data_IF_440774838672
#
_entry.id   IF_440774838672
#
_cell.length_a   1.000
_cell.length_b   1.000
_cell.length_c   1.000
_cell.angle_alpha   90.00
_cell.angle_beta   90.00
_cell.angle_gamma   90.00
#
_symmetry.space_group_name_H-M   'P 1'
#
loop_
_entity.id
_entity.type
_entity.pdbx_description
1 polymer ?
#
# COMPACT_ATOMS: atom_id res chain seq x y z
N UNK A 1 -2.75 10.06 2.19
CA UNK A 1 -3.39 11.16 3.24
C UNK A 1 -2.70 12.53 2.86
N UNK A 2 -3.75 13.13 3.24
CA UNK A 2 -2.84 14.80 2.94
C UNK A 2 -2.08 15.29 4.36
N UNK A 3 -1.14 15.85 3.37
CA UNK A 3 -0.54 16.79 4.59
C UNK A 3 -1.15 17.32 5.88
N UNK A 4 -2.34 17.99 5.39
CA UNK A 4 -3.14 18.39 6.37
C UNK A 4 -3.63 17.36 7.49
N UNK A 5 -3.89 16.75 7.14
CA UNK A 5 -4.05 15.23 8.08
C UNK A 5 -3.10 14.14 8.63
N UNK A 6 -2.12 15.36 8.61
CA UNK A 6 -0.62 14.30 9.34
C UNK A 6 -0.30 13.54 8.26
N UNK A 7 -0.60 13.13 7.02
CA UNK A 7 -0.18 12.36 5.95
C UNK A 7 1.07 12.82 4.71
N UNK A 8 1.77 11.92 4.25
CA UNK A 8 2.80 12.46 3.59
C UNK A 8 2.14 12.85 2.29
N UNK A 9 1.00 12.79 1.60
CA UNK A 9 0.09 12.90 0.14
C UNK A 9 0.60 12.29 -1.02
N UNK A 10 1.29 11.19 -0.78
CA UNK A 10 1.58 10.40 -1.58
C UNK A 10 0.89 9.09 -1.33
N UNK A 11 1.53 8.16 -2.45
CA UNK A 11 1.55 7.17 -2.41
C UNK A 11 2.43 5.90 -1.70
N UNK A 12 1.72 4.84 -1.45
CA UNK A 12 2.59 3.36 -0.52
C UNK A 12 2.79 2.76 -1.61
N UNK A 13 4.09 2.15 -1.30
CA UNK A 13 4.44 0.85 -2.14
C UNK A 13 4.97 0.10 -0.70
N UNK A 14 4.16 -1.33 -0.64
CA UNK A 14 4.28 -2.37 0.23
C UNK A 14 4.88 -3.68 -0.52
N UNK A 15 6.19 -4.27 0.04
CA UNK A 15 6.74 -5.01 -0.55
C UNK A 15 6.85 -6.22 0.80
N UNK A 16 5.53 -7.54 -0.09
CA UNK A 16 4.71 -8.56 1.01
C UNK A 16 5.61 -9.21 0.56
N UNK A 17 6.71 -10.10 1.52
CA UNK A 17 7.09 -11.12 1.32
C UNK A 17 6.59 -12.84 1.81
N UNK A 18 5.65 -12.39 2.94
CA UNK A 18 5.38 -12.97 3.57
C UNK A 18 3.57 -13.17 3.13
N UNK A 19 3.12 -12.84 2.13
CA UNK A 19 1.71 -12.81 1.30
C UNK A 19 0.34 -12.40 2.73
N UNK A 20 0.91 -11.20 3.44
CA UNK A 20 0.57 -11.11 4.44
C UNK A 20 -0.58 -9.89 4.72
N UNK A 21 -0.68 -9.35 3.14
CA UNK A 21 -1.64 -8.61 3.45
C UNK A 21 -3.33 -8.46 2.72
N UNK A 22 -4.11 -8.35 3.76
CA UNK A 22 -5.27 -8.68 3.73
C UNK A 22 -6.09 -7.46 3.67
N UNK A 23 -6.68 -6.96 2.42
CA UNK A 23 -7.15 -5.53 1.65
C UNK A 23 -8.59 -5.24 2.72
N UNK A 24 -9.38 -6.05 3.86
CA UNK A 24 -10.32 -6.08 4.43
C UNK A 24 -9.28 -5.59 5.93
N UNK A 25 -8.14 -5.69 6.07
CA UNK A 25 -7.48 -4.88 7.10
C UNK A 25 -7.37 -3.32 6.77
N UNK A 26 -7.10 -3.11 5.72
CA UNK A 26 -7.11 -1.74 5.41
C UNK A 26 -8.29 -0.70 5.31
N UNK A 27 -9.66 -2.11 4.55
CA UNK A 27 -10.92 -1.03 5.03
C UNK A 27 -11.29 -0.96 6.42
N UNK A 28 -10.54 -2.12 7.43
CA UNK A 28 -11.32 -1.58 9.06
C UNK A 28 -9.75 -0.38 9.14
N UNK A 29 -9.10 -0.66 9.13
CA UNK A 29 -8.57 0.91 9.84
C UNK A 29 -9.23 2.43 8.95
N UNK A 30 -9.64 2.01 7.73
CA UNK A 30 -10.04 3.03 7.04
C UNK A 30 -11.31 3.75 7.73
N UNK A 31 -12.76 2.56 8.19
CA UNK A 31 -13.18 2.66 8.80
C UNK A 31 -13.47 3.77 10.39
N UNK A 32 -12.44 2.70 11.14
CA UNK A 32 -11.66 3.13 12.20
C UNK A 32 -10.63 5.14 12.12
N UNK A 33 -10.86 5.33 11.47
CA UNK A 33 -10.26 6.60 11.18
C UNK A 33 -11.18 7.62 10.60
N UNK A 34 -12.48 7.20 10.49
CA UNK A 34 -14.10 8.04 9.57
C UNK A 34 -13.47 8.10 7.99
N UNK A 35 -12.73 7.62 7.66
CA UNK A 35 -12.49 7.66 6.00
C UNK A 35 -13.79 6.80 5.02
N UNK A 36 -14.63 7.61 4.48
CA UNK A 36 -15.89 7.52 4.11
C UNK A 36 -15.46 6.35 2.69
N UNK A 37 -13.98 6.79 1.92
CA UNK A 37 -13.66 5.90 0.83
C UNK A 37 -12.31 5.58 1.04
N UNK A 38 -12.62 3.86 1.53
CA UNK A 38 -11.03 2.92 1.82
C UNK A 38 -10.92 2.61 0.12
N UNK A 39 -12.18 2.46 -1.01
CA UNK A 39 -11.60 2.28 -2.49
C UNK A 39 -9.97 3.18 -2.61
N UNK A 40 -10.28 4.40 -2.27
CA UNK A 40 -9.43 5.46 -2.70
C UNK A 40 -8.31 5.63 -1.95
N UNK A 41 -8.20 5.35 -0.92
CA UNK A 41 -6.60 4.31 -0.25
C UNK A 41 -6.50 3.58 -0.88
N UNK A 42 -6.89 2.36 -1.16
CA UNK A 42 -6.29 1.42 -2.07
C UNK A 42 -5.38 1.55 -3.28
N UNK A 43 -6.23 2.29 -4.01
CA UNK A 43 -5.95 2.79 -5.25
C UNK A 43 -4.56 3.37 -4.97
N UNK A 44 -3.96 4.18 -3.78
CA UNK A 44 -2.68 4.14 -3.39
C UNK A 44 -1.54 3.56 -3.14
N UNK A 45 -2.16 1.99 -2.82
CA UNK A 45 -1.16 1.55 -1.93
C UNK A 45 -0.37 0.57 -3.44
N UNK A 46 0.35 0.24 -3.84
CA UNK A 46 1.19 -0.67 -4.77
C UNK A 46 1.65 -1.63 -4.09
N UNK A 47 1.07 -2.73 -4.51
CA UNK A 47 1.72 -4.12 -3.71
C UNK A 47 2.43 -4.79 -4.73
N UNK A 48 3.93 -5.12 -4.35
CA UNK A 48 4.96 -6.03 -4.45
C UNK A 48 5.05 -7.69 -4.29
N UNK A 49 4.20 -8.54 -4.44
CA UNK A 49 4.84 -9.97 -3.99
C UNK A 49 6.06 -10.53 -4.39
N UNK A 50 6.63 -10.41 -3.02
CA UNK A 50 8.30 -11.22 -3.28
C UNK A 50 8.06 -12.56 -2.55
N UNK A 51 8.06 -13.87 -3.67
CA UNK A 51 8.48 -15.11 -3.49
C UNK A 51 10.17 -15.93 -3.50
N UNK A 52 10.98 -14.72 -3.78
CA UNK A 52 12.47 -14.90 -4.09
C UNK A 52 13.19 -13.54 -4.09
N UNK A 53 14.60 -13.37 -4.90
CA UNK A 53 15.41 -12.37 -4.70
C UNK A 53 15.04 -11.94 -5.76
N UNK A 54 14.90 -12.23 -7.27
CA UNK A 54 14.30 -12.04 -8.64
C UNK A 54 13.28 -11.01 -8.36
N UNK A 55 11.79 -11.33 -7.63
CA UNK A 55 11.32 -10.79 -7.29
C UNK A 55 11.07 -9.41 -6.92
N UNK A 56 12.18 -9.43 -6.00
CA UNK A 56 12.60 -7.99 -5.14
C UNK A 56 13.14 -7.08 -5.99
N UNK A 57 14.15 -7.77 -6.79
CA UNK A 57 15.09 -6.92 -8.07
C UNK A 57 13.53 -6.06 -8.98
N UNK A 58 13.05 -7.18 -9.57
CA UNK A 58 11.73 -6.62 -10.49
C UNK A 58 10.77 -5.60 -9.97
N UNK A 59 10.76 -5.79 -8.65
CA UNK A 59 9.93 -4.70 -7.87
C UNK A 59 10.25 -3.55 -8.16
N UNK A 60 11.69 -3.39 -7.42
CA UNK A 60 12.69 -2.30 -6.94
C UNK A 60 12.42 -1.85 -8.54
N UNK A 61 13.23 -2.51 -10.05
CA UNK A 61 12.84 -1.80 -11.19
C UNK A 61 11.70 -0.88 -11.49
N UNK A 62 10.44 -1.66 -11.42
CA UNK A 62 9.39 -1.27 -11.35
C UNK A 62 8.70 0.26 -10.66
N UNK A 63 9.40 0.55 -9.05
CA UNK A 63 9.18 1.21 -8.16
C UNK A 63 10.35 3.31 -8.86
N UNK A 64 11.04 2.62 -9.53
CA UNK A 64 12.23 3.83 -9.59
C UNK A 64 12.40 4.28 -11.67
N UNK A 65 11.50 3.44 -12.29
CA UNK A 65 11.33 4.08 -13.40
C UNK A 65 9.62 4.53 -13.62
#
# INVERSE_FOLDING_TARGET
MPTEKEGLGGNVILLDTENTLRPERIHQIAENRGITDPEQILRNIYVCKIFSSSDKEFCLQILFH
#
